data_IF_935825137610
#
_entry.id   IF_935825137610
#
_cell.length_a   1.000
_cell.length_b   1.000
_cell.length_c   1.000
_cell.angle_alpha   90.00
_cell.angle_beta   90.00
_cell.angle_gamma   90.00
#
_symmetry.space_group_name_H-M   'P 1'
#
loop_
_entity.id
_entity.type
_entity.pdbx_description
1 polymer ?
#
# COMPACT_ATOMS: atom_id res chain seq x y z
N UNK A 1 5.23 1.16 -4.92
CA UNK A 1 4.10 1.36 -4.61
C UNK A 1 3.56 2.03 -3.32
N UNK A 2 2.30 2.84 -2.77
CA UNK A 2 2.27 2.50 -1.33
C UNK A 2 1.30 1.85 -1.09
N UNK A 3 1.13 1.41 0.33
CA UNK A 3 0.46 0.09 0.65
C UNK A 3 -1.01 0.32 0.28
N UNK A 4 -1.92 1.74 -0.10
CA UNK A 4 -2.92 1.42 -0.61
C UNK A 4 -3.12 1.18 -1.70
N UNK A 5 -1.89 1.43 -2.84
CA UNK A 5 -1.79 0.82 -3.94
C UNK A 5 -1.97 -0.74 -3.77
N UNK A 6 -0.99 -1.57 -2.89
CA UNK A 6 -1.49 -3.02 -3.00
C UNK A 6 -2.17 -3.55 -2.33
N UNK A 7 -3.06 -2.57 -1.30
CA UNK A 7 -4.69 -3.25 -0.78
C UNK A 7 -5.22 -2.95 -1.90
N UNK A 8 -5.55 -2.13 -2.57
CA UNK A 8 -6.64 -1.76 -3.51
C UNK A 8 -6.43 -2.92 -4.89
N UNK A 9 -4.77 -3.12 -4.93
CA UNK A 9 -4.52 -4.45 -5.94
C UNK A 9 -5.41 -5.38 -5.83
N UNK A 10 -4.90 -5.91 -4.77
CA UNK A 10 -5.70 -7.40 -4.08
C UNK A 10 -7.34 -7.04 -3.96
N UNK A 11 -8.06 -6.33 -3.56
CA UNK A 11 -9.47 -6.18 -3.73
C UNK A 11 -9.84 -6.05 -5.13
N UNK A 12 -9.28 -5.48 -6.35
CA UNK A 12 -9.60 -4.86 -7.29
C UNK A 12 -9.37 -6.69 -8.62
N UNK A 13 -8.35 -7.81 -7.89
CA UNK A 13 -8.54 -9.10 -8.09
C UNK A 13 -9.88 -9.72 -7.85
N UNK A 14 -9.92 -9.08 -6.67
CA UNK A 14 -11.88 -9.88 -6.24
C UNK A 14 -12.95 -9.33 -6.91
N UNK A 15 -12.63 -8.06 -8.08
CA UNK A 15 -13.64 -7.27 -8.22
C UNK A 15 -14.59 -6.25 -7.50
N UNK A 16 -13.53 -6.09 -5.60
CA UNK A 16 -14.20 -5.18 -5.13
C UNK A 16 -13.53 -3.79 -5.10
N UNK A 17 -14.27 -2.85 -5.35
CA UNK A 17 -13.69 -1.54 -5.12
C UNK A 17 -13.07 -0.91 -4.16
N UNK A 18 -12.27 0.07 -3.84
CA UNK A 18 -11.66 1.11 -3.13
C UNK A 18 -12.49 2.08 -2.96
N UNK A 19 -13.71 1.85 -1.78
CA UNK A 19 -14.37 3.25 -1.73
C UNK A 19 -14.20 4.26 -1.15
N UNK A 20 -13.05 4.08 -0.02
CA UNK A 20 -13.31 4.72 0.81
C UNK A 20 -11.65 4.95 1.14
N UNK A 21 -10.48 6.53 1.22
CA UNK A 21 -9.79 6.30 1.85
C UNK A 21 -9.70 7.51 3.11
N UNK A 22 -9.17 7.20 4.08
CA UNK A 22 -8.83 8.00 5.32
C UNK A 22 -7.50 8.10 5.48
N UNK A 23 -7.12 9.36 6.06
CA UNK A 23 -5.59 9.54 6.40
C UNK A 23 -5.02 11.27 5.94
N UNK A 24 -3.81 11.33 5.84
CA UNK A 24 -3.48 12.69 5.63
C UNK A 24 -4.08 12.95 4.21
N UNK A 25 -3.55 14.41 4.17
CA UNK A 25 -3.65 14.97 2.50
C UNK A 25 -2.49 14.44 1.47
N UNK A 26 -1.25 14.21 2.34
CA UNK A 26 -0.30 13.40 1.34
C UNK A 26 -1.01 11.89 0.63
N UNK A 27 -1.41 10.87 1.55
CA UNK A 27 -2.48 10.16 0.74
C UNK A 27 -3.41 10.06 0.21
N UNK A 28 -4.34 10.88 0.87
CA UNK A 28 -5.38 10.92 0.36
C UNK A 28 -5.23 11.88 -1.25
N UNK A 29 -4.17 12.71 -1.41
CA UNK A 29 -4.01 13.00 -2.84
C UNK A 29 -3.17 12.02 -3.79
N UNK A 30 -2.22 11.57 -3.36
CA UNK A 30 -1.80 10.46 -3.84
C UNK A 30 -2.87 9.69 -4.53
N UNK A 31 -3.56 8.64 -3.67
CA UNK A 31 -4.92 7.92 -4.35
C UNK A 31 -5.83 9.06 -5.12
N UNK A 32 -5.96 9.62 -5.25
CA UNK A 32 -6.86 10.29 -6.42
C UNK A 32 -6.27 10.46 -7.80
N UNK A 33 -5.34 10.34 -7.34
CA UNK A 33 -4.35 10.00 -9.19
C UNK A 33 -4.72 8.99 -9.93
N UNK A 34 -4.78 7.83 -9.01
CA UNK A 34 -4.96 6.54 -9.57
C UNK A 34 -6.03 5.26 -9.38
N UNK A 35 -7.24 6.46 -8.51
CA UNK A 35 -8.68 6.39 -8.00
C UNK A 35 -9.02 6.96 -8.21
N UNK A 36 -9.67 7.58 -9.41
CA UNK A 36 -10.66 9.09 -9.45
C UNK A 36 -11.87 8.98 -8.80
N UNK A 37 -12.40 7.77 -8.61
CA UNK A 37 -13.93 7.89 -8.05
C UNK A 37 -13.67 7.65 -6.24
N UNK A 38 -12.63 7.75 -6.03
CA UNK A 38 -12.22 7.19 -4.23
C UNK A 38 -12.99 8.45 -3.70
N UNK A 39 -13.95 7.94 -2.61
CA UNK A 39 -14.18 9.07 -1.74
C UNK A 39 -12.47 9.51 -0.94
N UNK A 40 -12.48 10.50 -0.34
CA UNK A 40 -11.33 11.11 0.67
C UNK A 40 -11.67 11.42 2.07
N UNK A 41 -10.73 10.78 2.97
CA UNK A 41 -11.18 11.55 4.05
C UNK A 41 -9.66 12.43 4.90
N UNK A 42 -9.62 13.47 4.46
CA UNK A 42 -8.29 14.11 5.36
C UNK A 42 -8.56 14.13 7.02
N UNK A 43 -7.62 13.73 7.92
CA UNK A 43 -8.62 13.81 9.17
C UNK A 43 -6.64 14.14 10.23
N UNK A 44 -5.73 14.55 9.09
CA UNK A 44 -4.39 14.60 9.42
C UNK A 44 -4.04 15.72 8.63
N UNK A 45 -3.04 16.23 8.52
CA UNK A 45 -2.04 17.48 7.89
C UNK A 45 -0.90 17.06 7.44
N UNK A 46 0.12 16.11 6.88
CA UNK A 46 1.79 15.88 7.32
C UNK A 46 2.26 17.30 7.06
N UNK A 47 3.23 17.69 8.10
CA UNK A 47 4.31 18.37 8.32
C UNK A 47 5.40 17.63 8.10
N UNK A 48 5.94 16.57 8.05
CA UNK A 48 7.73 15.90 8.44
C UNK A 48 7.25 14.40 8.47
N UNK A 49 7.93 13.37 8.45
CA UNK A 49 8.12 11.86 8.33
C UNK A 49 7.40 11.70 9.92
N UNK A 50 7.75 12.18 10.62
CA UNK A 50 7.09 12.07 12.38
C UNK A 50 6.32 13.12 12.94
N UNK A 51 5.51 14.00 11.90
CA UNK A 51 5.10 15.15 12.47
C UNK A 51 3.29 15.19 11.86
N UNK A 52 2.80 15.27 12.43
CA UNK A 52 1.50 15.80 11.87
C UNK A 52 0.85 16.82 12.55
N UNK A 53 -0.48 17.86 11.86
CA UNK A 53 -1.67 18.15 12.13
C UNK A 53 -2.95 17.49 11.87
N UNK A 54 -2.58 17.19 13.22
CA UNK A 54 -4.48 16.49 13.68
C UNK A 54 -5.28 17.04 13.64
N UNK A 55 -6.96 17.08 13.38
CA UNK A 55 -7.88 17.52 13.41
C UNK A 55 -8.13 17.14 14.89
N UNK A 56 -9.35 17.62 15.60
CA UNK A 56 -9.92 17.03 16.75
C UNK A 56 -10.62 16.00 16.60
N UNK A 57 -10.97 14.98 17.49
CA UNK A 57 -11.48 13.59 17.27
C UNK A 57 -12.56 13.80 16.49
N UNK A 58 -13.36 14.74 17.36
CA UNK A 58 -15.05 14.60 17.25
C UNK A 58 -15.09 15.18 15.63
N UNK A 59 -14.23 15.60 15.00
CA UNK A 59 -14.25 16.26 13.63
C UNK A 59 -13.72 15.53 12.60
N UNK A 60 -12.73 14.43 12.96
CA UNK A 60 -12.33 13.41 12.23
C UNK A 60 -13.75 12.68 11.95
N UNK A 61 -13.92 11.96 13.17
CA UNK A 61 -14.90 11.17 13.22
C UNK A 61 -15.84 11.58 12.10
N UNK A 62 -16.96 12.53 12.28
CA UNK A 62 -18.00 13.09 11.42
C UNK A 62 -17.02 13.45 9.99
N UNK A 63 -15.95 13.23 10.18
CA UNK A 63 -15.50 13.77 8.37
C UNK A 63 -15.38 12.40 7.85
N UNK A 64 -14.81 11.40 9.03
CA UNK A 64 -15.05 9.90 7.64
C UNK A 64 -16.42 9.66 8.22
N UNK A 65 -17.24 9.68 8.96
CA UNK A 65 -18.88 9.28 8.61
C UNK A 65 -19.13 10.06 7.43
N UNK A 66 -19.16 11.23 7.28
CA UNK A 66 -19.58 11.75 6.43
C UNK A 66 -19.38 10.93 4.61
N UNK A 67 -17.39 11.50 4.61
CA UNK A 67 -17.14 10.52 3.75
C UNK A 67 -17.44 9.37 3.56
N UNK A 68 -17.53 8.39 4.30
CA UNK A 68 -18.11 6.87 3.68
C UNK A 68 -19.70 6.95 3.62
N UNK A 69 -20.38 7.83 4.24
CA UNK A 69 -21.66 8.02 3.78
C UNK A 69 -21.98 8.28 2.40
N UNK A 70 -21.07 9.27 1.71
CA UNK A 70 -21.17 9.50 0.05
C UNK A 70 -20.34 8.43 -0.63
N UNK A 71 -19.67 7.97 -0.16
CA UNK A 71 -18.52 7.07 -0.59
C UNK A 71 -19.69 5.71 -1.18
N UNK A 72 -20.48 5.19 -0.01
CA UNK A 72 -22.17 4.53 0.07
C UNK A 72 -22.78 4.58 -1.29
N UNK A 73 -22.91 5.83 -1.33
CA UNK A 73 -24.05 6.52 -2.41
C UNK A 73 -23.43 6.35 -3.43
N UNK A 74 -22.37 6.35 -3.96
CA UNK A 74 -21.52 6.60 -4.99
C UNK A 74 -21.05 5.17 -5.38
N UNK A 75 -21.30 4.16 -4.72
CA UNK A 75 -20.79 3.14 -4.96
C UNK A 75 -20.73 2.49 -6.39
N UNK A 76 -21.75 2.92 -7.00
CA UNK A 76 -22.57 2.39 -8.89
C UNK A 76 -21.39 2.91 -9.59
N UNK A 77 -20.44 4.39 -8.87
CA UNK A 77 -19.76 4.98 -9.85
C UNK A 77 -18.19 3.96 -9.78
N UNK A 78 -17.87 3.79 -8.66
CA UNK A 78 -16.81 3.16 -8.08
C UNK A 78 -16.36 1.97 -9.31
N UNK A 79 -14.75 1.72 -9.26
CA UNK A 79 -14.79 0.66 -10.03
C UNK A 79 -13.10 -0.28 -9.65
N UNK A 80 -13.62 -1.28 -9.66
CA UNK A 80 -12.04 -1.98 -8.92
C UNK A 80 -10.97 -1.47 -9.41
N UNK A 81 -9.79 -1.65 -8.73
CA UNK A 81 -8.26 -1.17 -9.08
C UNK A 81 -7.61 -2.11 -9.75
N UNK A 82 -7.79 -2.88 -10.93
CA UNK A 82 -7.03 -4.07 -11.61
C UNK A 82 -5.51 -3.92 -12.02
N UNK A 83 -4.65 -4.42 -12.11
CA UNK A 83 -3.26 -4.89 -12.09
C UNK A 83 -3.79 -6.00 -13.56
N UNK A 84 -2.67 -5.20 -14.51
CA UNK A 84 -2.41 -6.38 -15.73
C UNK A 84 -1.45 -7.49 -15.04
N UNK A 85 -1.76 -8.65 -15.12
CA UNK A 85 -0.80 -9.94 -14.91
C UNK A 85 0.08 -10.43 -16.09
N UNK A 86 1.07 -11.20 -16.18
CA UNK A 86 1.58 -11.17 -14.53
C UNK A 86 1.92 -9.56 -14.02
N UNK A 87 2.14 -10.11 -12.44
CA UNK A 87 2.33 -8.49 -12.08
C UNK A 87 4.31 -8.68 -11.85
N UNK A 88 4.52 -8.04 -11.91
CA UNK A 88 6.00 -7.77 -11.74
C UNK A 88 6.08 -7.07 -10.67
N UNK A 89 7.14 -7.54 -9.33
CA UNK A 89 6.79 -7.11 -7.97
C UNK A 89 8.39 -6.33 -7.86
N UNK A 90 8.66 -5.43 -7.72
CA UNK A 90 10.03 -4.85 -7.08
C UNK A 90 10.14 -4.15 -6.29
N UNK A 91 10.99 -4.50 -5.19
CA UNK A 91 11.40 -4.18 -4.08
C UNK A 91 12.13 -3.78 -3.61
N UNK A 92 12.65 -2.29 -3.16
CA UNK A 92 13.82 -1.92 -2.46
C UNK A 92 13.88 -1.56 -1.05
N UNK A 93 15.40 -2.35 -0.36
CA UNK A 93 15.43 -2.51 0.60
C UNK A 93 16.44 -1.30 1.59
N UNK A 94 16.08 -1.14 2.67
CA UNK A 94 17.68 0.04 3.40
C UNK A 94 18.64 -0.09 3.20
N UNK A 95 18.85 -1.89 3.34
CA UNK A 95 20.21 -2.42 3.45
C UNK A 95 20.50 -3.30 2.49
N UNK A 96 21.24 -3.91 1.83
CA UNK A 96 21.88 -4.89 0.99
C UNK A 96 21.99 -6.23 2.18
N UNK A 97 22.00 -6.28 2.56
CA UNK A 97 22.18 -7.54 3.87
C UNK A 97 20.36 -8.20 3.62
N UNK A 98 19.22 -7.13 3.79
CA UNK A 98 17.99 -7.21 3.04
C UNK A 98 17.59 -7.66 2.59
N UNK A 99 17.83 -7.10 1.45
CA UNK A 99 17.38 -7.90 -0.33
C UNK A 99 18.21 -9.03 -0.31
N UNK A 100 19.68 -9.51 0.55
CA UNK A 100 20.04 -11.08 0.19
C UNK A 100 19.27 -12.15 1.40
N UNK A 101 18.70 -11.66 2.11
CA UNK A 101 17.67 -12.37 3.54
C UNK A 101 16.17 -12.81 2.37
N UNK A 102 15.80 -12.02 1.55
CA UNK A 102 14.46 -11.97 0.81
C UNK A 102 14.71 -12.97 -0.17
N UNK A 103 16.45 -12.94 -0.77
CA UNK A 103 16.34 -13.40 -2.16
C UNK A 103 16.51 -14.81 -2.25
N UNK A 104 16.73 -15.64 -0.78
CA UNK A 104 16.28 -17.07 -0.78
C UNK A 104 14.82 -17.49 -0.89
N UNK A 105 14.03 -16.53 -1.28
CA UNK A 105 12.51 -16.95 -1.51
C UNK A 105 12.40 -17.46 -2.96
N UNK A 106 12.12 -18.88 -3.25
CA UNK A 106 11.89 -19.57 -4.39
C UNK A 106 11.87 -18.46 -5.78
N UNK A 107 12.39 -18.18 -6.89
CA UNK A 107 11.92 -17.70 -8.03
C UNK A 107 12.03 -16.15 -7.96
N UNK A 108 12.37 -15.64 -6.74
CA UNK A 108 12.91 -14.37 -6.74
C UNK A 108 14.24 -14.06 -7.12
N UNK A 109 14.43 -13.02 -7.93
CA UNK A 109 15.72 -12.70 -8.13
C UNK A 109 16.26 -11.47 -7.40
N UNK A 110 17.75 -11.56 -7.45
CA UNK A 110 18.79 -10.25 -7.25
C UNK A 110 17.88 -9.16 -8.47
N UNK A 111 18.00 -7.88 -8.42
CA UNK A 111 17.69 -6.83 -9.60
C UNK A 111 18.65 -5.96 -9.62
N UNK A 112 19.58 -5.56 -8.39
CA UNK A 112 20.58 -4.89 -7.75
C UNK A 112 21.09 -4.83 -6.33
N UNK A 113 21.64 -4.08 -5.55
CA UNK A 113 22.28 -4.03 -5.02
C UNK A 113 21.18 -3.40 -3.72
N UNK A 114 20.51 -3.35 -3.61
CA UNK A 114 19.47 -3.18 -2.55
C UNK A 114 17.92 -3.81 -3.20
N UNK A 115 18.19 -4.73 -4.14
CA UNK A 115 17.00 -4.77 -4.96
C UNK A 115 16.60 -6.51 -5.14
N UNK A 116 15.13 -6.57 -5.38
CA UNK A 116 15.20 -7.85 -5.42
C UNK A 116 13.62 -7.92 -6.57
N UNK A 117 13.26 -8.32 -7.99
CA UNK A 117 12.45 -8.61 -8.44
C UNK A 117 11.59 -9.99 -8.35
N UNK A 118 10.54 -10.13 -8.72
CA UNK A 118 9.50 -11.28 -8.61
C UNK A 118 8.11 -10.97 -9.74
N UNK A 119 8.63 -12.36 -10.49
CA UNK A 119 6.53 -12.44 -11.26
C UNK A 119 6.10 -12.84 -10.93
N UNK A 120 5.12 -12.21 -10.22
CA UNK A 120 3.82 -13.09 -9.45
C UNK A 120 2.51 -13.62 -10.38
N UNK A 121 1.80 -14.43 -10.81
CA UNK A 121 1.03 -14.55 -11.51
C UNK A 121 -0.33 -13.92 -11.43
N UNK A 122 -0.30 -13.13 -10.14
CA UNK A 122 -1.67 -12.26 -9.49
C UNK A 122 -1.04 -11.38 -8.54
N UNK A 123 -2.10 -10.22 -8.08
CA UNK A 123 -1.79 -9.62 -7.28
C UNK A 123 -1.94 -9.49 -5.63
N UNK A 124 -2.34 -10.83 -5.25
CA UNK A 124 -2.21 -11.69 -4.00
C UNK A 124 -0.72 -12.41 -3.81
N UNK A 125 -0.52 -13.15 -5.10
CA UNK A 125 0.57 -13.77 -4.67
C UNK A 125 1.94 -12.97 -4.88
N UNK A 126 1.76 -11.43 -5.59
CA UNK A 126 2.68 -10.74 -5.21
C UNK A 126 2.72 -9.99 -3.56
N UNK A 127 1.22 -10.01 -3.35
CA UNK A 127 1.39 -9.52 -1.91
C UNK A 127 1.73 -10.33 -0.86
N UNK A 128 1.58 -11.62 -1.08
CA UNK A 128 2.35 -12.78 0.02
C UNK A 128 3.55 -13.08 -0.39
N UNK A 129 4.33 -12.47 -1.52
CA UNK A 129 5.94 -12.42 -1.73
C UNK A 129 6.60 -11.01 -1.00
N UNK A 130 5.83 -9.88 -0.97
CA UNK A 130 6.54 -9.00 -0.51
C UNK A 130 6.22 -9.15 1.14
N UNK A 131 5.80 -9.78 1.49
CA UNK A 131 5.27 -9.60 2.73
C UNK A 131 6.07 -10.85 3.67
N UNK A 132 6.30 -12.13 2.75
CA UNK A 132 7.24 -13.13 3.23
C UNK A 132 8.96 -12.37 2.85
N UNK A 133 8.96 -11.17 2.01
CA UNK A 133 10.53 -10.88 1.66
C UNK A 133 10.91 -9.44 2.91
N UNK A 134 9.62 -8.96 3.12
CA UNK A 134 9.80 -8.17 4.33
C UNK A 134 9.63 -8.74 5.69
N UNK A 135 9.57 -9.97 6.25
CA UNK A 135 9.78 -10.76 7.39
C UNK A 135 11.17 -11.43 7.13
N UNK A 136 11.39 -11.56 6.34
CA UNK A 136 12.90 -12.05 6.22
C UNK A 136 14.04 -10.82 6.16
N UNK A 137 13.55 -9.79 5.81
CA UNK A 137 14.23 -8.66 5.94
C UNK A 137 14.77 -8.09 7.67
N UNK A 138 13.66 -7.95 7.99
CA UNK A 138 13.34 -7.84 9.38
C UNK A 138 14.07 -8.65 10.16
N UNK A 139 14.40 -9.82 10.09
CA UNK A 139 15.43 -10.84 10.63
C UNK A 139 16.83 -10.25 10.92
N UNK A 140 17.04 -9.48 9.52
CA UNK A 140 18.72 -8.58 9.57
C UNK A 140 18.76 -7.53 10.39
N UNK A 141 17.63 -6.85 10.48
CA UNK A 141 17.37 -5.27 11.60
C UNK A 141 18.03 -5.93 13.01
N UNK A 142 17.36 -7.18 13.59
CA UNK A 142 17.25 -7.61 14.74
C UNK A 142 18.37 -8.16 15.06
N UNK A 143 19.25 -8.73 13.92
CA UNK A 143 20.52 -9.00 14.32
C UNK A 143 21.66 -7.98 14.62
N UNK A 144 21.29 -7.04 14.25
CA UNK A 144 22.34 -5.29 14.31
C UNK A 144 21.89 -4.87 15.33
N UNK A 145 20.57 -5.57 16.53
CA UNK A 145 20.37 -4.51 17.76
C UNK A 145 21.19 -5.18 18.44
N UNK A 146 21.69 -6.24 18.53
CA UNK A 146 21.94 -7.36 20.00
C UNK A 146 23.47 -7.52 19.81
#
# INVERSE_FOLDING_TARGET
>A
ASEARFNASVAGQLGVPVALITGDDVICAETCTWLPHVETAVVKYAIDRYTARCLGQATAHERIRTAACTALRRLADMRPYQLSTPVRLEMVFGDSSMAAAAEIIPDVQRSGERSISYVAPDAQTAHNVCRIALELAGTVVQRQRG
#
